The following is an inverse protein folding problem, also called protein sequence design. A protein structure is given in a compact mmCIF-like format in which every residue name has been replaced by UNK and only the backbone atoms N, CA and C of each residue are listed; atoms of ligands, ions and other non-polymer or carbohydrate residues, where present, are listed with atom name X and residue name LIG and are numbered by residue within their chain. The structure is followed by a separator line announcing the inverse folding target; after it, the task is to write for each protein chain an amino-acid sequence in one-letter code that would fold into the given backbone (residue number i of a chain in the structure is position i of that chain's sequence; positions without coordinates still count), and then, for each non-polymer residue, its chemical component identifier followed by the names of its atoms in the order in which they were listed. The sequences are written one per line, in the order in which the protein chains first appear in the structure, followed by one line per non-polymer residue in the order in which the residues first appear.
data_IF_362390711718
#
_entry.id   IF_362390711718
#
_cell.length_a   1.000
_cell.length_b   1.000
_cell.length_c   1.000
_cell.angle_alpha   90.00
_cell.angle_beta   90.00
_cell.angle_gamma   90.00
#
_symmetry.space_group_name_H-M   'P 1'
#
loop_
_entity.id
_entity.type
_entity.pdbx_description
1 polymer ?
#
# COMPACT_ATOMS: atom_id res chain seq x y z
N UNK A 1 2.76 3.46 -4.00
CA UNK A 1 3.47 3.37 -2.64
C UNK A 1 5.07 3.57 -2.55
N UNK A 2 5.60 4.46 -1.99
CA UNK A 2 7.45 4.22 -2.32
C UNK A 2 7.85 3.84 -0.88
N UNK A 3 8.95 2.68 -0.81
CA UNK A 3 9.98 2.53 0.51
C UNK A 3 10.96 3.23 0.57
N UNK A 4 11.03 3.87 1.86
CA UNK A 4 12.59 4.79 2.44
C UNK A 4 12.93 4.22 3.43
N UNK A 5 14.09 3.22 3.51
CA UNK A 5 14.96 2.46 4.57
C UNK A 5 13.84 1.99 5.14
N UNK A 6 13.12 2.19 6.51
CA UNK A 6 12.43 1.64 7.57
C UNK A 6 11.16 2.13 7.78
N UNK A 7 10.49 2.70 6.66
CA UNK A 7 8.95 3.21 6.25
C UNK A 7 8.87 3.43 4.99
N UNK A 8 6.98 3.02 4.75
CA UNK A 8 6.36 3.31 3.73
C UNK A 8 5.94 4.55 3.77
N UNK A 9 6.05 5.20 2.71
CA UNK A 9 5.73 6.80 2.12
C UNK A 9 4.29 6.10 0.81
N UNK A 10 3.29 6.87 1.89
CA UNK A 10 2.11 6.74 0.55
C UNK A 10 2.75 7.89 -0.03
N UNK A 11 2.61 7.98 -1.33
CA UNK A 11 2.49 9.14 -2.67
C UNK A 11 1.41 9.77 -3.15
N UNK A 12 0.32 8.44 -3.55
CA UNK A 12 -0.90 8.89 -4.18
C UNK A 12 -2.01 7.71 -3.95
N UNK A 13 -2.69 8.18 -4.20
CA UNK A 13 -4.09 6.91 -4.32
C UNK A 13 -4.51 7.28 -5.50
N UNK A 14 -5.49 5.99 -6.35
CA UNK A 14 -5.87 6.74 -7.26
C UNK A 14 -7.87 6.06 -7.04
N UNK A 15 -8.69 6.57 -7.25
CA UNK A 15 -10.45 6.12 -6.79
C UNK A 15 -10.85 6.27 -8.00
N UNK A 16 -11.95 5.26 -7.98
CA UNK A 16 -13.39 5.34 -9.57
C UNK A 16 -14.15 5.84 -9.08
N UNK A 17 -14.32 5.81 -7.57
CA UNK A 17 -15.54 7.04 -6.81
C UNK A 17 -15.29 7.36 -5.86
N UNK A 18 -15.84 8.86 -5.83
CA UNK A 18 -16.12 9.35 -4.27
C UNK A 18 -16.55 8.35 -3.55
N UNK A 19 -15.66 8.55 -1.66
CA UNK A 19 -16.27 7.32 -1.04
C UNK A 19 -15.80 8.03 0.39
N UNK A 20 -16.27 7.25 1.46
CA UNK A 20 -15.80 8.14 3.31
C UNK A 20 -14.66 7.67 3.08
N UNK A 21 -13.59 9.14 3.61
CA UNK A 21 -12.78 9.60 3.77
C UNK A 21 -12.00 9.71 3.08
N UNK A 22 -12.19 10.35 1.70
CA UNK A 22 -11.82 11.01 0.81
C UNK A 22 -11.95 12.29 0.73
N UNK A 23 -10.70 12.75 0.72
CA UNK A 23 -10.79 14.48 0.24
C UNK A 23 -11.56 15.16 -1.02
N UNK A 24 -12.48 16.07 -0.89
CA UNK A 24 -13.23 16.64 -1.70
C UNK A 24 -12.30 17.78 -2.34
N UNK A 25 -11.49 18.07 -1.85
CA UNK A 25 -10.60 18.78 -2.05
C UNK A 25 -8.92 18.81 -1.66
N UNK A 26 -8.05 19.64 -2.47
CA UNK A 26 -6.50 19.98 -2.04
C UNK A 26 -6.58 20.55 -0.74
N UNK A 27 -5.72 19.87 0.41
CA UNK A 27 -5.60 20.71 1.52
C UNK A 27 -4.85 20.44 1.87
N UNK A 28 -3.99 21.21 3.32
CA UNK A 28 -2.71 21.79 3.43
C UNK A 28 -1.80 20.33 3.42
N UNK A 29 -2.08 19.05 3.43
CA UNK A 29 -1.85 17.54 3.83
C UNK A 29 -1.47 16.84 2.39
N UNK A 30 -2.04 17.51 1.14
CA UNK A 30 -2.08 16.56 -0.09
C UNK A 30 -2.83 17.37 -1.26
N UNK A 31 -2.55 17.44 -2.51
CA UNK A 31 -3.19 17.46 -3.43
C UNK A 31 -4.34 16.24 -4.50
N UNK A 32 -5.33 17.19 -4.25
CA UNK A 32 -6.54 16.76 -5.32
C UNK A 32 -6.49 16.94 -6.92
N UNK A 33 -6.98 16.00 -7.87
CA UNK A 33 -7.18 16.11 -9.09
C UNK A 33 -7.92 14.72 -9.60
N UNK A 34 -8.91 15.52 -10.58
CA UNK A 34 -9.67 14.27 -11.28
C UNK A 34 -8.40 14.05 -12.56
N UNK A 35 -7.97 13.27 -13.04
CA UNK A 35 -7.35 12.72 -13.81
C UNK A 35 -8.78 12.88 -15.09
N UNK A 36 -7.67 13.02 -16.21
CA UNK A 36 -8.13 13.00 -18.05
C UNK A 36 -9.49 11.90 -18.22
N UNK A 37 -8.54 10.84 -17.57
CA UNK A 37 -9.21 9.44 -17.33
C UNK A 37 -10.63 9.09 -16.69
N UNK A 38 -10.70 10.19 -16.05
CA UNK A 38 -11.47 10.00 -15.29
C UNK A 38 -11.96 9.76 -13.54
N UNK A 39 -10.27 9.30 -13.32
CA UNK A 39 -10.03 8.73 -11.99
C UNK A 39 -9.65 10.11 -11.36
N UNK A 40 -9.95 9.83 -9.85
CA UNK A 40 -9.46 10.64 -8.93
C UNK A 40 -7.90 10.34 -8.11
N UNK A 41 -7.23 11.33 -8.34
CA UNK A 41 -6.05 11.07 -7.63
C UNK A 41 -5.90 12.12 -6.48
N UNK A 42 -5.51 11.15 -5.68
CA UNK A 42 -5.08 11.91 -4.17
C UNK A 42 -3.53 11.64 -3.82
N UNK A 43 -2.78 12.62 -4.06
CA UNK A 43 -1.40 12.85 -4.15
C UNK A 43 -1.16 13.52 -2.20
N UNK A 44 -0.47 12.50 -1.64
CA UNK A 44 -0.14 12.80 -0.57
C UNK A 44 1.48 12.10 0.02
N UNK A 45 2.33 12.79 0.45
CA UNK A 45 3.79 11.96 0.82
C UNK A 45 3.71 12.10 1.76
N UNK A 46 2.93 11.11 2.58
CA UNK A 46 2.65 10.59 3.99
C UNK A 46 3.62 9.87 4.60
N UNK A 47 4.61 9.85 5.05
CA UNK A 47 5.28 8.47 5.87
C UNK A 47 4.28 7.51 6.69
N UNK A 48 4.82 6.17 6.91
CA UNK A 48 4.03 5.28 7.15
C UNK A 48 4.72 4.70 8.07
N UNK A 49 5.12 3.87 9.48
CA UNK A 49 5.61 2.64 9.78
C UNK A 49 5.09 1.94 8.69
N UNK A 50 3.61 1.54 8.97
CA UNK A 50 3.33 0.42 8.17
C UNK A 50 1.74 0.97 7.55
N UNK A 51 1.37 0.26 6.48
CA UNK A 51 0.14 0.03 6.05
C UNK A 51 -0.58 -1.10 6.47
N UNK A 52 -1.87 -0.76 6.99
CA UNK A 52 -2.60 -2.00 7.40
C UNK A 52 -3.78 -2.12 6.72
N UNK A 53 -3.91 -3.32 5.69
CA UNK A 53 -5.01 -3.08 4.38
C UNK A 53 -6.00 -4.51 5.00
N UNK A 54 -6.90 -4.78 4.80
CA UNK A 54 -8.20 -6.11 5.39
C UNK A 54 -8.25 -6.67 3.79
N UNK A 55 -7.68 -8.13 4.22
CA UNK A 55 -8.12 -8.56 3.10
C UNK A 55 -9.95 -8.90 2.57
N UNK A 56 -9.85 -8.25 1.67
CA UNK A 56 -11.42 -8.44 0.95
C UNK A 56 -11.85 -9.86 1.21
N UNK A 57 -13.61 -9.55 1.72
CA UNK A 57 -14.00 -10.96 1.61
C UNK A 57 -14.54 -11.43 -0.05
N UNK A 58 -15.15 -9.95 -0.88
CA UNK A 58 -15.30 -9.88 -1.95
C UNK A 58 -14.19 -8.88 -2.94
N UNK A 59 -13.50 -8.33 -2.45
CA UNK A 59 -12.71 -7.60 -2.93
C UNK A 59 -10.82 -7.99 -3.27
N UNK A 60 -10.89 -8.15 -4.72
CA UNK A 60 -9.52 -8.90 -4.57
C UNK A 60 -8.89 -7.99 -4.57
N UNK A 61 -7.82 -7.52 -3.75
CA UNK A 61 -6.75 -6.75 -3.48
C UNK A 61 -5.58 -7.13 -4.10
N UNK A 62 -4.63 -6.47 -4.67
CA UNK A 62 -3.60 -7.37 -5.33
C UNK A 62 -2.49 -6.51 -5.01
N UNK A 63 -1.54 -7.02 -4.33
CA UNK A 63 -0.01 -6.09 -4.34
C UNK A 63 0.80 -6.35 -5.52
N UNK A 64 1.40 -4.89 -5.87
CA UNK A 64 2.28 -5.22 -6.65
C UNK A 64 3.52 -4.55 -6.50
N UNK A 65 4.33 -5.62 -6.57
CA UNK A 65 6.13 -5.43 -6.05
C UNK A 65 7.26 -5.62 -7.05
N UNK A 66 7.80 -5.06 -7.25
CA UNK A 66 8.40 -5.32 -8.61
C UNK A 66 8.48 -5.59 -9.94
N UNK A 67 7.30 -5.48 -10.59
CA UNK A 67 6.85 -6.31 -11.17
C UNK A 67 6.19 -7.53 -11.10
N UNK A 68 6.18 -8.15 -10.00
CA UNK A 68 5.01 -9.30 -9.26
C UNK A 68 3.73 -8.70 -8.61
N UNK A 69 2.43 -9.31 -9.23
CA UNK A 69 1.37 -9.37 -8.71
C UNK A 69 1.14 -10.12 -7.27
N UNK A 70 1.11 -10.06 -6.34
CA UNK A 70 0.00 -10.67 -4.82
C UNK A 70 -0.64 -10.69 -4.65
N UNK A 71 -1.78 -11.25 -5.08
CA UNK A 71 -3.20 -11.50 -4.23
C UNK A 71 -2.90 -11.24 -2.52
N UNK A 72 -4.18 -10.31 -2.01
CA UNK A 72 -3.92 -10.19 -0.53
C UNK A 72 -4.32 -11.59 -0.21
N UNK A 73 -5.10 -12.23 -0.63
CA UNK A 73 -6.00 -13.48 -0.21
C UNK A 73 -4.79 -14.49 -0.28
N UNK A 74 -3.98 -14.67 -1.27
CA UNK A 74 -2.77 -15.77 -1.17
C UNK A 74 -2.21 -15.66 0.20
N UNK A 75 -2.21 -14.40 1.06
CA UNK A 75 -1.31 -14.01 1.61
C UNK A 75 -1.93 -14.49 3.34
N UNK A 76 -3.32 -14.29 3.61
CA UNK A 76 -4.13 -14.60 4.62
C UNK A 76 -5.70 -14.45 4.35
N UNK A 77 -6.14 -14.81 5.28
CA UNK A 77 -7.98 -15.73 4.91
C UNK A 77 -8.72 -14.21 4.93
N UNK A 78 -9.82 -14.15 3.91
CA UNK A 78 -10.57 -13.41 3.78
C UNK A 78 -10.80 -12.97 5.10
N UNK A 79 -10.81 -11.25 5.60
CA UNK A 79 -11.35 -10.52 7.11
C UNK A 79 -10.36 -10.28 8.10
N UNK A 80 -9.18 -10.87 7.25
CA UNK A 80 -7.88 -10.50 8.27
C UNK A 80 -7.20 -9.44 8.02
N UNK A 81 -6.41 -8.49 8.71
CA UNK A 81 -5.73 -7.66 8.68
C UNK A 81 -3.96 -8.00 8.26
N UNK A 82 -3.75 -7.73 6.96
CA UNK A 82 -2.49 -7.82 6.54
C UNK A 82 -1.77 -6.71 6.92
N UNK A 83 -0.46 -6.41 7.77
CA UNK A 83 0.35 -4.94 7.86
C UNK A 83 1.56 -5.43 6.73
N UNK A 84 1.65 -4.18 5.68
CA UNK A 84 2.79 -3.88 5.11
C UNK A 84 3.74 -3.33 5.95
N UNK A 85 4.67 -3.66 6.03
CA UNK A 85 5.86 -3.29 6.38
C UNK A 85 7.33 -3.21 5.77
N UNK A 86 8.09 -2.37 5.73
CA UNK A 86 9.47 -2.14 5.24
C UNK A 86 10.33 -2.30 5.97
N UNK A 87 11.45 -3.08 6.13
CA UNK A 87 12.38 -3.94 6.64
C UNK A 87 13.81 -3.87 5.65
N UNK A 88 14.53 -3.37 5.94
CA UNK A 88 16.00 -3.62 5.79
C UNK A 88 16.80 -4.72 6.21
N UNK A 89 16.87 -5.65 5.22
CA UNK A 89 17.50 -6.90 5.73
C UNK A 89 18.75 -6.44 5.50
N UNK A 90 19.67 -7.11 6.16
CA UNK A 90 21.47 -7.29 5.82
C UNK A 90 21.49 -9.20 4.63
N UNK A 91 22.71 -8.89 4.17
CA UNK A 91 22.60 -10.22 3.48
C UNK A 91 23.36 -11.59 4.35
N UNK A 92 23.51 -11.07 5.90
CA UNK A 92 23.56 -12.09 7.20
C UNK A 92 21.89 -12.27 7.56
N UNK A 93 20.91 -11.77 7.63
CA UNK A 93 19.40 -11.73 7.63
C UNK A 93 19.28 -12.50 6.70
N UNK A 94 19.16 -12.47 5.79
CA UNK A 94 19.03 -13.43 4.72
C UNK A 94 19.57 -14.23 4.26
N UNK A 95 20.78 -14.86 4.99
CA UNK A 95 21.37 -16.07 5.00
C UNK A 95 20.78 -17.21 6.03
N UNK A 96 20.05 -16.19 7.55
CA UNK A 96 19.59 -16.97 8.59
C UNK A 96 18.28 -17.24 8.01
N UNK A 97 17.24 -16.55 7.28
CA UNK A 97 16.47 -16.86 7.03
C UNK A 97 16.14 -18.14 6.33
N UNK A 98 16.77 -18.56 5.30
CA UNK A 98 16.72 -19.43 4.41
C UNK A 98 17.16 -20.87 5.30
N UNK A 99 17.90 -20.42 6.31
CA UNK A 99 18.26 -21.74 7.19
C UNK A 99 17.06 -22.25 8.19
N UNK A 100 16.28 -22.03 8.20
CA UNK A 100 15.24 -21.54 9.47
C UNK A 100 14.21 -22.11 8.57
N UNK A 101 13.88 -22.48 7.36
CA UNK A 101 13.17 -23.20 6.33
C UNK A 101 13.37 -24.44 6.01
#
# INVERSE_FOLDING_TARGET
IRVARDQVVVVKSRYDAFGAGMPEHSTAEGTFRVAEDGWIEWTINRPMLEVVVRVGRVANHTLHLKGREIPLASLAAPGTAVALRSRIYSEFDLWKVRCLQ
#
